data_IF_606256551791
#
_entry.id   IF_606256551791
#
_cell.length_a   1.000
_cell.length_b   1.000
_cell.length_c   1.000
_cell.angle_alpha   90.00
_cell.angle_beta   90.00
_cell.angle_gamma   90.00
#
_symmetry.space_group_name_H-M   'P 1'
#
loop_
_entity.id
_entity.type
_entity.pdbx_description
1 polymer ?
#
# COMPACT_ATOMS: atom_id res chain seq x y z
N UNK A 1 31.43 4.21 15.67
CA UNK A 1 29.95 4.16 15.82
C UNK A 1 29.33 4.24 14.35
N UNK A 2 29.64 3.29 13.58
CA UNK A 2 29.59 3.81 12.01
C UNK A 2 28.98 2.36 11.48
N UNK A 3 29.10 1.30 11.81
CA UNK A 3 28.28 0.12 11.47
C UNK A 3 26.83 0.01 11.28
N UNK A 4 26.20 0.64 12.06
CA UNK A 4 24.76 0.58 12.00
C UNK A 4 23.75 0.75 11.10
N UNK A 5 23.74 1.76 10.29
CA UNK A 5 22.81 2.07 9.44
C UNK A 5 23.01 1.43 7.87
N UNK A 6 23.85 0.66 7.71
CA UNK A 6 23.41 -0.18 6.68
C UNK A 6 22.44 -1.37 6.26
N UNK A 7 22.45 -1.86 7.92
CA UNK A 7 21.28 -3.24 7.82
C UNK A 7 20.27 -2.76 7.18
N UNK A 8 19.43 -1.90 7.82
CA UNK A 8 18.12 -1.65 7.40
C UNK A 8 17.72 -1.61 6.07
N UNK A 9 18.55 -1.05 5.10
CA UNK A 9 17.93 -1.03 3.33
C UNK A 9 18.47 -2.19 2.73
N UNK A 10 18.35 -3.38 3.53
CA UNK A 10 18.79 -4.83 3.02
C UNK A 10 17.23 -5.45 2.91
N UNK A 11 16.26 -5.04 3.23
CA UNK A 11 14.92 -6.14 3.55
C UNK A 11 14.02 -5.65 2.73
N UNK A 12 14.04 -4.65 1.81
CA UNK A 12 13.38 -4.57 0.44
C UNK A 12 13.73 -5.22 -0.71
N UNK A 13 15.57 -5.94 -0.74
CA UNK A 13 15.73 -5.65 -1.91
C UNK A 13 16.03 -7.46 -2.09
N UNK A 14 15.45 -8.31 -1.11
CA UNK A 14 15.84 -9.83 -1.27
C UNK A 14 14.58 -10.64 -1.64
N UNK A 15 13.73 -9.94 -1.37
CA UNK A 15 11.68 -10.09 -2.31
C UNK A 15 11.62 -9.82 -4.02
N UNK A 16 12.41 -8.89 -4.21
CA UNK A 16 12.24 -8.43 -6.15
C UNK A 16 13.49 -9.07 -6.76
N UNK A 17 14.14 -9.85 -6.90
CA UNK A 17 15.45 -10.51 -7.72
C UNK A 17 14.58 -11.58 -7.95
N UNK A 18 13.12 -11.94 -8.54
CA UNK A 18 12.63 -12.59 -9.04
C UNK A 18 12.33 -12.51 -10.60
N UNK A 19 11.85 -11.37 -10.84
CA UNK A 19 11.40 -11.16 -12.29
C UNK A 19 12.01 -9.40 -12.49
N UNK A 20 12.53 -9.68 -13.66
CA UNK A 20 13.03 -8.52 -14.36
C UNK A 20 11.24 -7.61 -14.88
N UNK A 21 11.22 -6.58 -14.31
CA UNK A 21 9.83 -5.78 -15.14
C UNK A 21 10.21 -5.92 -16.66
N UNK A 22 8.90 -6.68 -17.21
CA UNK A 22 9.04 -6.30 -18.80
C UNK A 22 8.60 -4.75 -18.95
N UNK A 23 9.69 -4.19 -19.42
CA UNK A 23 9.74 -2.41 -19.21
C UNK A 23 9.06 -2.32 -20.06
N UNK A 24 7.97 -1.69 -20.47
CA UNK A 24 7.33 -1.19 -21.56
C UNK A 24 6.11 0.16 -20.94
N UNK A 25 5.84 0.88 -21.96
CA UNK A 25 5.62 2.37 -21.28
C UNK A 25 3.83 1.89 -21.11
N UNK A 26 3.14 1.12 -21.29
CA UNK A 26 1.62 0.73 -21.15
C UNK A 26 1.59 -0.09 -19.80
N UNK A 27 2.88 -0.63 -19.51
CA UNK A 27 2.50 -1.89 -18.11
C UNK A 27 3.02 -0.54 -16.90
N UNK A 28 3.91 0.17 -17.68
CA UNK A 28 4.25 1.16 -16.50
C UNK A 28 3.18 2.11 -16.10
N UNK A 29 2.63 2.94 -16.78
CA UNK A 29 1.55 3.55 -16.87
C UNK A 29 0.31 2.83 -15.98
N UNK A 30 0.17 1.48 -16.43
CA UNK A 30 -1.21 0.53 -15.83
C UNK A 30 -1.16 0.56 -14.47
N UNK A 31 0.63 0.29 -14.05
CA UNK A 31 0.60 0.47 -12.75
C UNK A 31 0.50 1.73 -12.08
N UNK A 32 1.07 2.51 -12.59
CA UNK A 32 0.70 4.31 -11.94
C UNK A 32 -0.33 4.67 -11.71
N UNK A 33 -1.51 4.31 -12.99
CA UNK A 33 -2.91 4.32 -13.13
C UNK A 33 -3.53 3.50 -11.65
N UNK A 34 -3.43 2.22 -11.66
CA UNK A 34 -4.07 1.24 -10.30
C UNK A 34 -3.36 2.35 -9.14
N UNK A 35 -1.86 2.77 -8.69
CA UNK A 35 -1.91 3.55 -7.70
C UNK A 35 -2.23 4.75 -7.74
N UNK A 36 -2.67 5.30 -8.20
CA UNK A 36 -2.84 6.84 -8.14
C UNK A 36 -4.91 6.26 -8.37
N UNK A 37 -5.79 5.82 -8.46
CA UNK A 37 -6.50 4.99 -8.14
C UNK A 37 -7.04 4.34 -7.19
N UNK A 38 -6.11 3.98 -6.76
CA UNK A 38 -6.11 3.35 -5.18
C UNK A 38 -6.03 4.45 -3.96
N UNK A 39 -4.62 5.44 -4.23
CA UNK A 39 -4.97 6.26 -3.50
C UNK A 39 -6.17 7.28 -3.30
N UNK A 40 -6.47 7.46 -4.29
CA UNK A 40 -8.31 8.42 -4.24
C UNK A 40 -9.39 7.63 -3.53
N UNK A 41 -9.17 6.37 -3.88
CA UNK A 41 -10.23 5.90 -3.45
C UNK A 41 -10.08 5.29 -1.75
N UNK A 42 -8.48 5.34 -1.09
CA UNK A 42 -8.41 5.24 0.44
C UNK A 42 -8.67 6.54 0.38
N UNK A 43 -8.65 7.79 0.55
CA UNK A 43 -8.66 9.35 0.78
C UNK A 43 -10.28 9.59 0.80
N UNK A 44 -10.77 8.61 0.00
CA UNK A 44 -12.36 9.07 0.13
C UNK A 44 -12.66 8.63 1.07
N UNK A 45 -12.32 7.08 1.58
CA UNK A 45 -12.81 5.74 2.39
C UNK A 45 -12.33 6.51 3.89
N UNK A 46 -11.23 7.01 3.76
CA UNK A 46 -10.23 8.03 5.48
C UNK A 46 -11.46 8.94 5.45
N UNK A 47 -12.01 10.04 4.40
CA UNK A 47 -12.70 11.16 4.57
C UNK A 47 -14.27 10.32 5.25
N UNK A 48 -14.74 9.63 4.93
CA UNK A 48 -15.90 8.95 4.98
C UNK A 48 -15.75 8.52 6.57
N UNK A 49 -14.68 7.74 6.43
CA UNK A 49 -14.95 7.02 8.03
C UNK A 49 -14.17 8.08 9.03
N UNK A 50 -13.14 8.80 8.74
CA UNK A 50 -13.08 9.90 9.57
C UNK A 50 -14.24 10.59 10.39
N UNK A 51 -15.09 11.01 9.56
CA UNK A 51 -16.13 11.67 9.39
C UNK A 51 -17.22 10.82 10.35
N UNK A 52 -17.17 9.49 10.68
CA UNK A 52 -18.42 9.16 11.27
C UNK A 52 -17.50 8.38 12.64
N UNK A 53 -16.52 7.85 12.83
CA UNK A 53 -15.93 7.51 14.15
C UNK A 53 -14.99 8.65 15.12
N UNK A 54 -15.49 8.39 16.40
CA UNK A 54 -15.03 9.46 17.45
C UNK A 54 -13.13 9.29 17.92
N UNK A 55 -13.08 8.07 17.61
CA UNK A 55 -11.89 7.76 17.80
C UNK A 55 -10.52 7.41 16.50
N UNK A 56 -9.38 7.51 16.60
CA UNK A 56 -7.98 7.36 15.27
C UNK A 56 -7.90 5.79 15.15
N UNK A 57 -8.17 5.51 16.13
CA UNK A 57 -8.06 3.95 16.52
C UNK A 57 -8.77 2.58 15.59
N UNK A 58 -10.52 3.25 15.68
CA UNK A 58 -11.11 2.94 14.90
C UNK A 58 -11.13 2.55 13.28
N UNK A 59 -10.57 4.23 12.83
CA UNK A 59 -10.09 4.07 11.94
C UNK A 59 -9.26 3.50 11.20
N UNK A 60 -8.44 3.08 12.14
CA UNK A 60 -7.08 2.59 11.61
C UNK A 60 -7.41 1.01 11.50
N UNK A 61 -8.31 0.50 12.16
CA UNK A 61 -8.45 -0.78 11.89
C UNK A 61 -9.68 -1.01 10.54
N UNK A 62 -10.97 0.03 10.16
CA UNK A 62 -11.39 -0.15 9.39
C UNK A 62 -10.31 0.28 7.99
N UNK A 63 -9.34 0.76 7.72
CA UNK A 63 -8.31 0.73 6.79
C UNK A 63 -8.52 -0.47 6.32
N UNK A 64 -7.39 -0.84 7.42
CA UNK A 64 -6.93 -2.51 7.57
C UNK A 64 -7.78 -3.03 7.30
N UNK A 65 -8.81 -3.39 7.61
CA UNK A 65 -9.79 -4.40 7.04
C UNK A 65 -10.20 -4.34 5.55
N UNK A 66 -10.20 -2.89 5.09
CA UNK A 66 -10.83 -2.55 3.55
C UNK A 66 -9.68 -2.50 2.93
N UNK A 67 -8.43 -2.42 3.10
CA UNK A 67 -7.27 -2.99 2.29
C UNK A 67 -7.26 -4.42 2.43
N UNK A 68 -7.51 -5.63 3.49
CA UNK A 68 -7.27 -6.65 2.81
C UNK A 68 -8.44 -7.37 1.90
N UNK A 69 -9.70 -6.73 2.39
CA UNK A 69 -11.19 -7.12 1.44
C UNK A 69 -10.66 -6.38 -0.25
N UNK A 70 -10.20 -5.33 -0.43
CA UNK A 70 -10.08 -5.02 -1.62
C UNK A 70 -8.71 -5.36 -2.41
N UNK A 71 -7.46 -5.13 -1.71
CA UNK A 71 -6.63 -5.81 -2.32
C UNK A 71 -5.93 -6.82 -2.72
N UNK A 72 -6.61 -7.68 -1.14
CA UNK A 72 -5.41 -9.01 -1.24
C UNK A 72 -7.48 -10.14 -1.27
N UNK A 73 -8.16 -10.04 -1.57
CA UNK A 73 -9.40 -10.53 -1.48
C UNK A 73 -9.81 -11.52 0.00
N UNK A 74 -8.76 -11.35 0.57
CA UNK A 74 -9.29 -11.46 2.15
C UNK A 74 -10.00 -11.47 3.10
N UNK A 75 -11.15 -12.30 2.96
CA UNK A 75 -12.50 -12.30 3.94
C UNK A 75 -11.18 -12.98 5.30
N UNK A 76 -10.84 -11.58 6.59
CA UNK A 76 -10.53 -12.08 7.59
C UNK A 76 -12.12 -12.16 8.84
#
# INVERSE_FOLDING_TARGET
>A
MSHLLLKRRSVCLRHYEKQKPIVGKQNTQRIESKQINLSTLIKRLVCKTICFSKTVRMHNIMIGIFINRYEFGLLV
#
